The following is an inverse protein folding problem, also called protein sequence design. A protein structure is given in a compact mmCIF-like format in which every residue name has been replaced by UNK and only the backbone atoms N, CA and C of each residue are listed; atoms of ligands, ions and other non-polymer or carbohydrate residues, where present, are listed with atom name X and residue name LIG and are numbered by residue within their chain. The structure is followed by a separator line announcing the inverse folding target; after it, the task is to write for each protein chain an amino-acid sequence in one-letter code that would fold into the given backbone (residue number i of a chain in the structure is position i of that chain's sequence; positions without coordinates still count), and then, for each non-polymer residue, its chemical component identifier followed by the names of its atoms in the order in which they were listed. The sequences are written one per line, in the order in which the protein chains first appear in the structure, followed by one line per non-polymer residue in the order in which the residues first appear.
data_IF_408002040204
#
_entry.id   IF_408002040204
#
_cell.length_a   1.000
_cell.length_b   1.000
_cell.length_c   1.000
_cell.angle_alpha   90.00
_cell.angle_beta   90.00
_cell.angle_gamma   90.00
#
_symmetry.space_group_name_H-M   'P 1'
#
loop_
_entity.id
_entity.type
_entity.pdbx_description
1 polymer ?
#
# COMPACT_ATOMS: atom_id res chain seq x y z
N UNK A 1 -31.89 -21.49 12.97
CA UNK A 1 -31.30 -20.77 13.87
C UNK A 1 -29.78 -21.61 12.27
N UNK A 2 -29.51 -20.84 11.86
CA UNK A 2 -28.59 -20.93 10.69
C UNK A 2 -27.00 -20.76 11.14
N UNK A 3 -26.15 -21.56 11.01
CA UNK A 3 -24.81 -21.65 11.29
C UNK A 3 -24.24 -20.82 10.33
N UNK A 4 -23.52 -19.77 11.06
CA UNK A 4 -22.75 -19.18 10.42
C UNK A 4 -21.49 -19.74 9.98
N UNK A 5 -21.01 -20.40 9.21
CA UNK A 5 -19.93 -20.68 8.57
C UNK A 5 -19.48 -19.92 8.09
N UNK A 6 -18.06 -19.67 9.31
CA UNK A 6 -16.86 -18.77 8.88
C UNK A 6 -16.00 -19.58 8.03
N UNK A 7 -16.55 -18.61 6.55
CA UNK A 7 -15.28 -18.93 5.20
C UNK A 7 -14.10 -18.92 5.68
N UNK A 8 -12.78 -19.31 6.49
CA UNK A 8 -11.21 -18.90 6.27
C UNK A 8 -11.26 -18.49 4.77
N UNK A 9 -11.11 -16.91 4.72
CA UNK A 9 -10.23 -16.73 3.28
C UNK A 9 -8.71 -17.03 3.45
N UNK A 10 -8.46 -18.21 3.08
CA UNK A 10 -7.09 -18.58 3.08
C UNK A 10 -6.24 -17.73 2.15
N UNK A 11 -6.46 -16.55 1.32
CA UNK A 11 -5.81 -16.20 1.05
C UNK A 11 -5.54 -14.90 1.41
N UNK A 12 -5.63 -14.43 3.09
CA UNK A 12 -4.79 -14.04 3.96
C UNK A 12 -3.95 -14.57 4.40
N UNK A 13 -3.81 -16.10 4.45
CA UNK A 13 -2.73 -16.39 5.08
C UNK A 13 -2.06 -16.61 4.14
N UNK A 14 -0.12 -16.70 4.39
CA UNK A 14 0.82 -17.01 4.05
C UNK A 14 0.99 -18.80 3.41
N UNK A 15 1.13 -19.57 3.15
CA UNK A 15 1.30 -20.67 2.44
C UNK A 15 3.21 -20.65 2.89
N UNK A 16 3.82 -19.98 2.97
CA UNK A 16 5.28 -20.21 3.30
C UNK A 16 5.36 -20.03 5.09
N UNK A 17 6.00 -21.43 5.12
CA UNK A 17 6.53 -22.00 6.20
C UNK A 17 7.34 -20.92 6.94
N UNK A 18 8.27 -19.87 6.74
CA UNK A 18 8.66 -19.41 7.11
C UNK A 18 7.85 -17.84 7.96
N UNK A 19 6.87 -17.47 7.32
CA UNK A 19 5.45 -17.02 8.60
C UNK A 19 6.32 -15.42 8.59
N UNK A 20 6.82 -15.02 8.20
CA UNK A 20 7.46 -13.36 8.37
C UNK A 20 7.11 -12.43 7.59
N UNK A 21 6.66 -12.13 7.14
CA UNK A 21 5.80 -11.26 6.18
C UNK A 21 5.84 -9.84 6.40
N UNK A 22 5.62 -8.79 5.37
CA UNK A 22 5.16 -7.77 5.58
C UNK A 22 3.47 -7.81 5.72
N UNK A 23 3.03 -7.21 7.10
CA UNK A 23 1.45 -7.41 7.41
C UNK A 23 0.66 -6.55 6.41
N UNK A 24 1.21 -5.60 5.31
CA UNK A 24 0.67 -4.73 4.39
C UNK A 24 0.63 -5.43 3.33
N UNK A 25 1.54 -6.52 3.21
CA UNK A 25 1.51 -7.46 1.73
C UNK A 25 2.47 -8.66 1.84
N UNK A 26 1.79 -9.97 1.24
CA UNK A 26 2.26 -11.55 1.15
C UNK A 26 3.14 -11.26 0.44
N UNK A 27 3.66 -10.42 -0.55
CA UNK A 27 4.35 -10.61 -1.45
C UNK A 27 5.97 -9.82 -1.22
N UNK A 28 5.55 -8.50 -0.25
CA UNK A 28 6.63 -8.30 0.11
C UNK A 28 7.96 -8.51 1.08
N UNK A 29 8.91 -9.45 0.30
CA UNK A 29 9.92 -9.75 0.63
C UNK A 29 10.99 -9.10 1.83
N UNK A 30 10.90 -7.61 1.48
CA UNK A 30 12.16 -6.96 1.75
C UNK A 30 11.58 -5.31 1.95
N UNK A 31 12.47 -4.64 2.45
CA UNK A 31 12.09 -3.18 2.58
C UNK A 31 11.37 -2.47 3.22
N UNK A 32 10.50 -1.19 3.40
CA UNK A 32 9.85 -1.03 4.47
C UNK A 32 8.70 -1.18 4.62
N UNK A 33 8.14 -2.34 5.79
CA UNK A 33 6.91 -3.19 6.27
C UNK A 33 5.66 -1.57 6.26
N UNK A 34 4.60 -2.05 6.67
CA UNK A 34 3.62 -1.10 7.35
C UNK A 34 2.85 -0.20 5.95
N UNK A 35 2.19 0.10 6.50
CA UNK A 35 1.25 1.50 5.40
C UNK A 35 1.43 2.63 5.76
N UNK A 36 2.18 2.90 6.65
CA UNK A 36 2.61 4.53 7.28
C UNK A 36 3.89 4.76 7.83
N UNK A 37 4.52 5.26 7.43
CA UNK A 37 5.97 5.77 8.42
C UNK A 37 5.68 6.95 8.32
N UNK A 38 6.56 7.30 9.33
CA UNK A 38 6.64 8.85 10.10
C UNK A 38 7.75 8.97 10.62
N UNK A 39 8.73 9.83 10.00
CA UNK A 39 10.22 10.19 10.61
C UNK A 39 10.07 11.80 10.86
N UNK A 40 11.43 12.12 11.82
CA UNK A 40 11.27 13.19 12.41
C UNK A 40 12.99 14.06 11.71
N UNK A 41 12.95 14.42 10.66
CA UNK A 41 13.93 14.60 9.71
C UNK A 41 15.19 15.67 10.75
N UNK A 42 16.38 15.84 10.41
CA UNK A 42 17.56 16.64 11.03
C UNK A 42 17.52 18.47 11.03
N UNK A 43 16.08 18.94 10.36
CA UNK A 43 15.70 19.92 10.35
C UNK A 43 14.46 20.26 10.71
N UNK A 44 14.05 19.18 11.69
CA UNK A 44 13.28 19.52 12.41
C UNK A 44 11.65 18.99 11.74
N UNK A 45 11.90 19.16 10.14
CA UNK A 45 10.25 18.66 9.03
C UNK A 45 9.85 17.25 9.78
N UNK A 46 8.73 16.77 9.87
CA UNK A 46 7.94 15.70 9.35
C UNK A 46 8.09 15.24 8.07
N UNK A 47 8.82 13.94 8.11
CA UNK A 47 8.45 13.17 6.55
C UNK A 47 7.93 12.24 7.36
N UNK A 48 6.61 12.23 6.16
CA UNK A 48 5.35 11.01 6.20
C UNK A 48 5.22 10.06 4.90
N UNK A 49 5.02 8.77 4.91
CA UNK A 49 5.25 7.96 3.73
C UNK A 49 3.82 7.28 3.93
N UNK A 50 3.10 7.60 2.80
CA UNK A 50 1.55 6.48 2.85
C UNK A 50 1.67 5.52 1.87
N UNK A 51 1.09 4.24 1.82
CA UNK A 51 1.10 3.31 1.05
C UNK A 51 -0.86 3.87 0.51
N UNK A 52 -0.88 4.27 -0.95
CA UNK A 52 -1.95 4.42 -1.55
C UNK A 52 -2.58 3.74 -2.67
N UNK A 53 -2.19 2.69 -2.91
CA UNK A 53 -1.80 1.71 -4.36
C UNK A 53 -3.54 1.92 -5.05
N UNK A 54 -2.77 2.48 -6.19
CA UNK A 54 -3.62 2.42 -7.25
C UNK A 54 -4.58 3.74 -7.10
N UNK A 55 -4.07 4.60 -6.31
CA UNK A 55 -4.24 6.14 -6.57
C UNK A 55 -3.40 7.12 -7.51
N UNK A 56 -4.47 7.83 -8.80
CA UNK A 56 -3.17 8.58 -9.42
C UNK A 56 -2.27 9.59 -8.35
N UNK A 57 -1.46 9.71 -9.14
CA UNK A 57 -0.26 10.72 -8.91
C UNK A 57 -1.00 12.13 -8.56
N UNK A 58 -2.02 12.76 -9.15
CA UNK A 58 -2.29 13.87 -9.08
C UNK A 58 -3.93 14.14 -8.18
N UNK A 59 -4.44 12.69 -7.41
CA UNK A 59 -5.80 12.13 -6.84
C UNK A 59 -5.99 12.25 -5.73
N UNK A 60 -4.55 12.82 -5.11
CA UNK A 60 -4.33 13.28 -3.52
C UNK A 60 -4.96 14.31 -3.10
N UNK A 61 -5.85 14.43 -2.05
CA UNK A 61 -6.03 15.47 -0.90
C UNK A 61 -5.84 15.96 0.20
N UNK A 62 -4.87 16.78 0.44
CA UNK A 62 -4.68 16.97 1.63
C UNK A 62 -5.20 18.11 2.78
N UNK A 63 -5.00 17.99 3.86
CA UNK A 63 -5.28 19.60 4.57
C UNK A 63 -5.56 19.53 5.83
N UNK A 64 -4.66 20.38 6.86
CA UNK A 64 -4.39 20.57 8.09
C UNK A 64 -5.20 20.78 9.03
N UNK A 65 -5.32 20.66 10.37
CA UNK A 65 -6.79 20.95 10.48
C UNK A 65 -6.50 22.59 11.40
N UNK A 66 -7.51 23.28 10.85
CA UNK A 66 -7.26 24.44 11.27
C UNK A 66 -7.74 25.15 12.74
N UNK A 67 -7.99 24.17 13.37
CA UNK A 67 -8.07 24.82 15.29
C UNK A 67 -6.70 24.38 15.66
N UNK A 68 -5.85 23.33 15.46
CA UNK A 68 -5.26 22.97 16.57
C UNK A 68 -4.02 22.93 15.60
N UNK A 69 -3.53 22.88 14.45
CA UNK A 69 -2.86 22.46 13.30
C UNK A 69 -1.96 21.47 13.58
N UNK A 70 -2.36 20.03 14.39
CA UNK A 70 -1.56 19.28 15.08
C UNK A 70 -1.57 18.02 14.33
N UNK A 71 -3.10 18.23 12.91
CA UNK A 71 -3.34 16.88 12.40
C UNK A 71 -3.33 17.31 10.87
N UNK A 72 -2.68 16.33 9.79
CA UNK A 72 -2.45 16.05 8.31
C UNK A 72 -3.98 15.29 8.11
N UNK A 73 -5.11 15.90 7.46
CA UNK A 73 -6.16 14.84 7.08
C UNK A 73 -5.67 14.82 5.50
N UNK A 74 -5.75 13.61 5.26
CA UNK A 74 -5.38 13.18 3.59
C UNK A 74 -6.60 12.31 3.34
N UNK A 75 -6.53 12.09 1.62
CA UNK A 75 -7.68 10.96 1.14
C UNK A 75 -7.04 11.19 -0.14
N UNK A 76 -7.54 10.17 -1.09
CA UNK A 76 -7.21 10.00 -2.40
C UNK A 76 -8.38 8.65 -2.71
N UNK A 77 -8.49 8.91 -4.09
CA UNK A 77 -9.07 7.96 -4.70
C UNK A 77 -8.55 7.10 -6.31
N UNK A 78 -9.10 5.73 -6.19
CA UNK A 78 -8.28 5.00 -7.11
C UNK A 78 -9.37 5.31 -8.68
N UNK A 79 -8.43 4.98 -9.75
CA UNK A 79 -9.65 5.88 -10.83
C UNK A 79 -10.28 3.92 -11.15
N UNK A 80 -11.61 4.00 -11.39
CA UNK A 80 -12.50 3.38 -12.41
C UNK A 80 -11.76 2.82 -13.42
N UNK A 81 -11.55 1.58 -13.48
CA UNK A 81 -10.83 0.92 -15.21
C UNK A 81 -11.73 0.36 -15.97
N UNK A 82 -13.16 0.84 -15.20
CA UNK A 82 -14.45 -0.23 -16.01
C UNK A 82 -14.37 -1.60 -15.91
N UNK A 83 -13.42 -2.14 -14.81
CA UNK A 83 -13.23 -3.24 -14.85
C UNK A 83 -13.81 -3.54 -13.23
N UNK A 84 -15.49 -3.65 -13.38
CA UNK A 84 -15.94 -3.18 -11.84
C UNK A 84 -15.65 -4.47 -11.06
N UNK A 85 -14.85 -5.50 -10.79
CA UNK A 85 -14.22 -6.26 -10.08
C UNK A 85 -13.47 -5.71 -9.22
N UNK A 86 -12.77 -4.94 -9.17
CA UNK A 86 -11.85 -4.06 -8.53
C UNK A 86 -12.14 -3.23 -7.51
N UNK A 87 -13.18 -2.61 -7.54
CA UNK A 87 -14.11 -1.39 -7.51
C UNK A 87 -13.15 -0.06 -7.09
N UNK A 88 -13.80 0.72 -7.08
CA UNK A 88 -13.18 2.15 -7.01
C UNK A 88 -12.57 2.21 -5.42
N UNK A 89 -11.54 2.30 -4.71
CA UNK A 89 -11.20 2.46 -3.47
C UNK A 89 -10.99 3.46 -3.08
N UNK A 90 -11.44 4.04 -2.27
CA UNK A 90 -11.61 5.15 -1.20
C UNK A 90 -10.78 5.76 -0.16
N UNK A 91 -9.42 6.30 0.20
CA UNK A 91 -8.55 6.28 0.93
C UNK A 91 -8.69 7.89 2.13
N UNK A 92 -9.41 7.23 3.19
CA UNK A 92 -9.32 8.60 4.21
C UNK A 92 -8.41 8.45 5.79
N UNK A 93 -7.26 9.16 5.54
CA UNK A 93 -6.71 9.18 6.97
C UNK A 93 -6.45 10.06 7.49
N UNK A 94 -4.98 10.24 8.68
CA UNK A 94 -5.00 11.56 9.49
C UNK A 94 -3.46 11.14 9.93
N UNK A 95 -2.36 11.62 10.29
CA UNK A 95 -1.31 12.12 10.64
C UNK A 95 -0.75 12.96 11.36
N UNK A 96 0.09 12.94 12.10
CA UNK A 96 0.88 14.37 12.52
C UNK A 96 1.18 14.27 14.14
N UNK A 97 1.01 15.10 14.58
CA UNK A 97 2.02 15.83 16.00
C UNK A 97 1.01 15.18 17.04
N UNK A 98 1.61 14.44 18.41
CA UNK A 98 0.89 13.73 19.76
C UNK A 98 1.67 14.81 20.74
N UNK A 99 2.32 15.48 20.39
CA UNK A 99 2.52 16.67 21.53
C UNK A 99 1.96 17.19 21.70
N UNK A 100 1.89 18.49 22.50
CA UNK A 100 0.70 19.65 23.11
C UNK A 100 2.00 20.88 22.89
N UNK A 101 3.18 20.48 22.80
CA UNK A 101 4.01 21.47 22.41
C UNK A 101 4.64 22.43 20.96
N UNK A 102 3.74 21.85 19.84
CA UNK A 102 4.21 21.72 18.37
C UNK A 102 3.22 21.77 17.70
N UNK A 103 3.26 22.87 16.45
CA UNK A 103 2.22 23.32 15.84
C UNK A 103 2.92 22.94 13.97
N UNK A 104 2.42 22.83 12.84
CA UNK A 104 2.24 22.46 11.97
C UNK A 104 1.88 23.32 11.27
N UNK A 105 2.83 24.67 10.05
CA UNK A 105 2.52 25.19 9.43
C UNK A 105 2.70 25.18 8.00
N UNK A 106 3.43 24.26 7.35
CA UNK A 106 3.11 23.99 6.53
C UNK A 106 3.07 22.51 5.78
N UNK A 107 2.21 21.99 4.36
CA UNK A 107 2.82 20.37 4.21
C UNK A 107 3.15 20.29 2.76
N UNK A 108 3.80 19.94 2.39
CA UNK A 108 4.28 19.36 0.91
C UNK A 108 4.23 18.48 0.60
N UNK A 109 2.88 17.79 -0.25
CA UNK A 109 2.25 16.58 -0.65
C UNK A 109 2.80 16.35 -2.08
N UNK A 110 3.30 14.86 -2.18
CA UNK A 110 3.89 14.46 -3.24
C UNK A 110 2.78 12.43 -3.10
N UNK A 111 2.18 12.46 -4.20
CA UNK A 111 1.65 11.39 -4.57
C UNK A 111 2.30 10.63 -5.85
N UNK A 112 3.14 9.27 -6.06
CA UNK A 112 4.01 9.17 -7.00
C UNK A 112 3.79 7.28 -6.79
N UNK A 113 2.99 6.98 -8.01
CA UNK A 113 3.36 5.05 -7.52
C UNK A 113 2.50 4.32 -6.36
N UNK A 114 1.47 4.91 -6.53
CA UNK A 114 0.78 4.47 -5.25
C UNK A 114 1.36 4.73 -3.69
N UNK A 115 2.25 5.46 -3.84
CA UNK A 115 2.96 5.83 -2.48
C UNK A 115 2.60 7.56 -2.22
N UNK A 116 2.17 8.30 -1.20
CA UNK A 116 1.76 9.07 -0.36
C UNK A 116 3.38 9.79 0.17
N UNK A 117 3.78 10.92 -0.20
CA UNK A 117 4.92 11.63 0.12
C UNK A 117 4.34 12.92 1.32
N UNK A 118 4.70 13.36 2.36
CA UNK A 118 4.35 14.02 2.95
C UNK A 118 5.30 15.16 3.63
N UNK A 119 5.43 16.15 3.96
CA UNK A 119 6.79 17.11 4.72
C UNK A 119 6.32 18.36 4.94
N UNK A 120 6.14 17.83 6.76
CA UNK A 120 5.56 18.61 7.35
C UNK A 120 6.41 19.57 7.99
N UNK A 121 6.15 21.09 7.67
CA UNK A 121 7.37 21.90 8.68
C UNK A 121 6.25 21.93 9.80
N UNK A 122 7.37 22.22 10.97
CA UNK A 122 6.52 22.74 12.72
C UNK A 122 7.59 23.50 12.90
N UNK A 123 6.78 24.37 13.86
CA UNK A 123 7.22 25.37 14.97
C UNK A 123 6.90 24.59 16.29
N UNK A 124 8.05 25.22 17.23
CA UNK A 124 7.32 25.06 18.62
C UNK A 124 6.83 25.99 19.23
N UNK A 125 5.37 26.12 20.13
CA UNK A 125 4.79 27.00 20.54
C UNK A 125 4.25 27.19 22.27
N UNK A 126 5.27 26.27 22.50
CA UNK A 126 5.29 25.67 24.07
C UNK A 126 7.29 25.50 24.29
N UNK A 127 7.47 25.99 25.28
CA UNK A 127 8.91 25.50 25.63
C UNK A 127 8.99 24.51 26.07
N UNK A 128 9.65 23.19 25.88
CA UNK A 128 10.01 21.90 26.96
C UNK A 128 11.53 21.63 26.36
N UNK A 129 12.33 21.24 27.31
CA UNK A 129 13.23 21.03 27.71
C UNK A 129 14.08 19.54 26.79
N UNK A 130 13.39 19.59 26.14
CA UNK A 130 13.36 18.16 25.74
C UNK A 130 12.95 18.71 24.03
N UNK A 131 13.82 17.52 22.96
CA UNK A 131 13.14 17.68 21.62
C UNK A 131 11.66 16.31 21.34
N UNK A 132 10.73 17.36 20.58
CA UNK A 132 9.67 16.85 20.55
C UNK A 132 9.40 15.84 19.50
N UNK A 133 9.13 14.37 19.94
CA UNK A 133 9.63 13.26 18.72
C UNK A 133 7.93 12.32 18.80
N UNK A 134 7.07 13.35 19.41
CA UNK A 134 5.82 12.66 19.49
C UNK A 134 4.64 12.59 18.18
N UNK A 135 4.33 11.48 17.43
CA UNK A 135 3.75 11.74 15.96
C UNK A 135 2.98 10.85 16.22
N UNK A 136 1.50 10.59 15.30
CA UNK A 136 0.68 9.70 15.06
C UNK A 136 0.72 9.57 13.61
N UNK A 137 0.46 8.55 13.54
CA UNK A 137 0.15 6.99 13.86
C UNK A 137 1.68 6.71 14.40
N UNK A 138 1.63 5.91 15.94
CA UNK A 138 3.27 5.43 15.76
C UNK A 138 3.64 4.05 14.72
N UNK A 139 4.23 4.30 13.97
CA UNK A 139 4.39 3.38 12.73
C UNK A 139 6.13 3.15 12.57
N UNK A 140 6.28 2.07 12.36
CA UNK A 140 7.27 1.51 11.57
C UNK A 140 7.11 -0.58 11.68
N UNK A 141 7.05 -0.75 10.24
CA UNK A 141 7.04 -1.95 9.78
C UNK A 141 6.22 -3.17 10.98
N UNK A 142 5.37 -3.57 10.33
CA UNK A 142 4.85 -4.76 10.79
C UNK A 142 5.12 -6.06 10.03
N UNK A 143 5.49 -7.13 10.80
CA UNK A 143 6.16 -8.49 10.55
C UNK A 143 4.71 -9.78 10.70
N UNK A 144 4.17 -10.74 9.98
CA UNK A 144 3.18 -11.48 10.83
C UNK A 144 2.77 -12.19 9.61
N UNK A 145 2.09 -13.33 10.30
CA UNK A 145 1.73 -14.47 9.26
C UNK A 145 0.33 -14.05 8.84
N UNK A 146 -0.27 -13.41 9.00
CA UNK A 146 -1.90 -12.66 9.04
C UNK A 146 -1.72 -11.52 8.34
N UNK A 147 -2.07 -11.31 6.99
CA UNK A 147 -2.32 -10.33 6.17
C UNK A 147 -3.39 -9.05 7.42
N UNK A 148 -3.03 -7.70 6.93
CA UNK A 148 -3.73 -6.66 7.93
C UNK A 148 -4.52 -6.08 6.60
N UNK A 149 -5.93 -5.67 6.97
CA UNK A 149 -7.00 -4.57 5.57
C UNK A 149 -5.84 -3.30 5.99
N UNK A 150 -5.54 -2.76 5.13
CA UNK A 150 -5.52 -1.41 4.88
C UNK A 150 -6.46 -0.55 5.77
N UNK A 151 -5.60 0.15 6.89
CA UNK A 151 -6.04 1.05 7.90
C UNK A 151 -7.09 2.06 7.23
N UNK A 152 -6.59 2.39 6.46
CA UNK A 152 -7.10 4.14 5.53
C UNK A 152 -8.11 3.83 4.64
N UNK A 153 -8.46 2.64 4.53
CA UNK A 153 -9.59 2.18 3.42
C UNK A 153 -10.88 2.42 3.73
N UNK A 154 -11.81 3.52 3.28
CA UNK A 154 -13.08 3.71 4.01
C UNK A 154 -13.79 3.07 2.85
N UNK A 155 -13.65 2.56 1.40
CA UNK A 155 -14.60 2.22 0.97
C UNK A 155 -13.47 1.40 -0.40
N UNK A 156 -14.35 0.11 -0.95
CA UNK A 156 -13.92 -0.58 -1.78
C UNK A 156 -13.33 -2.19 -1.29
N UNK A 157 -12.45 -2.81 -1.85
CA UNK A 157 -11.25 -4.28 -1.62
C UNK A 157 -10.64 -3.73 -0.35
N UNK A 158 -10.33 -4.20 0.83
CA UNK A 158 -9.66 -3.81 1.92
C UNK A 158 -8.33 -4.96 1.84
N UNK A 159 -7.99 -5.73 1.41
CA UNK A 159 -6.73 -6.88 1.05
C UNK A 159 -6.24 -6.35 -0.40
N UNK A 160 -4.44 -6.58 0.30
CA UNK A 160 -3.43 -5.90 -0.70
C UNK A 160 -3.73 -7.09 -1.92
N UNK A 161 -4.42 -7.94 -2.04
CA UNK A 161 -4.30 -9.03 -3.24
C UNK A 161 -6.21 -8.82 -3.87
N UNK A 162 -6.58 -8.72 -5.06
CA UNK A 162 -7.81 -8.90 -5.43
C UNK A 162 -7.75 -10.30 -6.45
N UNK A 163 -8.58 -11.10 -6.36
CA UNK A 163 -9.06 -12.00 -7.63
C UNK A 163 -10.61 -12.02 -7.79
N UNK A 164 -10.54 -11.90 -9.45
CA UNK A 164 -12.03 -12.25 -9.36
C UNK A 164 -11.79 -12.75 -11.40
N UNK A 165 -13.18 -13.38 -11.64
CA UNK A 165 -13.14 -13.87 -13.07
C UNK A 165 -13.48 -12.63 -13.93
N UNK A 166 -12.80 -12.54 -15.17
CA UNK A 166 -13.68 -11.70 -16.27
C UNK A 166 -14.62 -11.94 -16.96
N UNK A 167 -15.00 -11.34 -17.99
CA UNK A 167 -16.43 -11.18 -18.55
C UNK A 167 -15.78 -12.38 -19.21
N UNK A 168 -14.96 -12.44 -20.41
CA UNK A 168 -14.59 -13.53 -21.43
C UNK A 168 -13.93 -14.91 -20.65
N UNK A 169 -14.82 -14.97 -19.38
CA UNK A 169 -14.76 -16.24 -18.08
C UNK A 169 -13.10 -16.51 -18.03
N UNK A 170 -12.02 -15.50 -18.35
CA UNK A 170 -10.51 -15.14 -17.78
C UNK A 170 -10.92 -15.14 -16.39
N UNK A 171 -9.24 -14.96 -15.65
CA UNK A 171 -9.04 -14.75 -14.33
C UNK A 171 -8.10 -12.92 -14.09
N UNK A 172 -8.82 -12.46 -13.47
CA UNK A 172 -7.75 -11.20 -13.22
C UNK A 172 -7.56 -11.03 -11.56
N UNK A 173 -6.40 -10.43 -11.81
CA UNK A 173 -5.86 -10.28 -10.57
C UNK A 173 -5.08 -8.56 -10.31
N UNK A 174 -5.65 -8.62 -9.23
CA UNK A 174 -4.54 -6.91 -8.95
C UNK A 174 -3.90 -6.92 -7.37
N UNK A 175 -2.71 -6.75 -7.40
CA UNK A 175 -2.05 -6.80 -6.22
C UNK A 175 -1.06 -5.30 -6.00
N UNK A 176 -1.64 -4.86 -4.89
CA UNK A 176 -0.84 -3.68 -3.79
C UNK A 176 0.93 -3.79 -3.95
N UNK A 177 1.71 -3.61 -5.22
CA UNK A 177 2.62 -2.66 -4.86
C UNK A 177 3.31 -1.49 -4.97
N UNK A 178 2.97 -0.66 -3.40
CA UNK A 178 3.49 0.62 -3.70
C UNK A 178 4.57 0.79 -4.18
N UNK A 179 4.66 2.06 -4.36
CA UNK A 179 6.46 2.10 -4.94
C UNK A 179 6.42 1.36 -6.54
N UNK A 180 5.79 0.53 -6.94
CA UNK A 180 6.27 -0.42 -8.07
C UNK A 180 6.11 0.48 -9.68
N UNK A 181 6.69 0.26 -10.41
CA UNK A 181 6.16 0.95 -11.84
C UNK A 181 6.85 -0.61 -12.74
N UNK A 182 5.83 -0.16 -14.02
CA UNK A 182 6.01 -1.35 -14.83
C UNK A 182 7.67 -1.94 -15.23
N UNK A 183 8.66 -1.01 -15.43
CA UNK A 183 9.92 -0.90 -15.49
C UNK A 183 10.26 -1.81 -14.67
N UNK A 184 10.08 -1.92 -12.68
CA UNK A 184 10.24 -2.66 -11.93
C UNK A 184 10.68 -4.09 -12.12
N UNK A 185 9.65 -4.36 -12.75
CA UNK A 185 8.82 -5.93 -12.40
C UNK A 185 9.09 -6.89 -13.70
N UNK A 186 9.63 -7.64 -13.42
CA UNK A 186 9.91 -8.80 -14.07
C UNK A 186 9.12 -10.03 -14.12
N UNK A 187 8.72 -10.86 -15.10
CA UNK A 187 7.72 -12.04 -14.58
C UNK A 187 7.90 -12.82 -15.85
N UNK A 188 8.11 -13.89 -15.38
CA UNK A 188 8.01 -15.22 -16.11
C UNK A 188 6.56 -16.17 -16.19
N UNK A 189 6.01 -16.75 -17.22
CA UNK A 189 5.35 -17.34 -17.45
C UNK A 189 5.36 -18.78 -17.07
N UNK A 190 5.04 -19.44 -16.46
CA UNK A 190 5.28 -21.18 -15.68
C UNK A 190 4.25 -22.03 -16.47
N UNK A 191 4.40 -23.26 -16.21
CA UNK A 191 3.34 -23.85 -17.15
C UNK A 191 2.22 -23.96 -16.58
N UNK A 192 1.17 -23.73 -15.52
CA UNK A 192 0.18 -23.08 -14.79
C UNK A 192 -0.18 -21.93 -14.46
N UNK A 193 0.68 -20.80 -14.83
CA UNK A 193 0.62 -19.40 -14.12
C UNK A 193 1.91 -18.68 -13.94
N UNK A 194 2.21 -17.74 -13.50
CA UNK A 194 3.12 -16.47 -13.66
C UNK A 194 3.71 -16.21 -12.22
N UNK A 195 5.37 -16.28 -12.28
CA UNK A 195 5.88 -16.10 -11.22
C UNK A 195 6.25 -14.01 -11.51
N UNK A 196 6.49 -13.38 -10.77
CA UNK A 196 7.16 -12.45 -10.76
C UNK A 196 7.85 -12.09 -9.56
N UNK A 197 9.00 -11.17 -10.14
CA UNK A 197 9.69 -9.98 -9.03
C UNK A 197 9.71 -8.56 -9.72
N UNK A 198 9.35 -7.89 -8.24
CA UNK A 198 9.29 -6.35 -8.51
C UNK A 198 10.48 -5.69 -7.51
N UNK A 199 10.78 -5.07 -7.86
CA UNK A 199 12.47 -4.26 -7.24
C UNK A 199 12.25 -2.80 -7.37
N UNK A 200 11.49 -2.08 -6.42
CA UNK A 200 11.15 -0.63 -6.52
C UNK A 200 12.42 -0.07 -6.29
N UNK A 201 12.25 1.09 -7.45
CA UNK A 201 13.55 1.96 -6.84
C UNK A 201 13.19 3.03 -5.35
N UNK A 202 14.31 3.85 -5.17
CA UNK A 202 14.29 4.51 -3.82
C UNK A 202 13.70 5.83 -4.64
N UNK A 203 12.45 6.53 -4.24
CA UNK A 203 11.94 7.55 -5.04
C UNK A 203 12.15 8.65 -3.85
N UNK A 204 12.55 8.67 -2.83
CA UNK A 204 13.16 9.85 -1.88
C UNK A 204 13.95 9.44 -0.86
N UNK A 205 14.84 10.31 -0.70
CA UNK A 205 16.17 10.38 0.04
C UNK A 205 15.93 10.03 1.46
N UNK A 206 14.25 9.81 2.02
CA UNK A 206 14.04 9.68 3.27
C UNK A 206 13.29 8.60 3.02
N UNK A 207 13.12 8.16 2.09
CA UNK A 207 12.40 6.52 2.50
C UNK A 207 13.91 5.65 2.73
N UNK A 208 13.20 4.49 3.64
CA UNK A 208 14.33 3.67 4.24
C UNK A 208 15.60 2.70 3.07
N UNK A 209 14.38 2.38 2.46
CA UNK A 209 14.77 1.47 1.24
C UNK A 209 13.79 1.49 0.33
N UNK A 210 14.18 0.46 -1.12
CA UNK A 210 13.55 0.22 -1.63
C UNK A 210 12.62 -1.18 -1.43
N UNK A 211 11.69 -1.32 -1.91
CA UNK A 211 10.86 -2.61 -1.87
C UNK A 211 11.38 -4.04 -2.92
N UNK A 212 11.35 -4.99 -2.29
CA UNK A 212 11.62 -6.42 -3.38
C UNK A 212 10.27 -7.02 -3.08
N UNK A 213 8.98 -7.05 -4.09
CA UNK A 213 8.16 -8.36 -4.18
C UNK A 213 8.27 -9.43 -4.82
N UNK A 214 7.80 -10.43 -4.60
CA UNK A 214 8.27 -12.32 -5.38
C UNK A 214 6.94 -12.92 -4.67
N UNK A 215 6.48 -13.09 -5.91
CA UNK A 215 5.38 -13.93 -5.89
C UNK A 215 5.05 -14.84 -6.85
N UNK A 216 4.28 -15.46 -6.85
CA UNK A 216 4.06 -17.01 -7.83
C UNK A 216 2.16 -16.85 -7.98
N UNK A 217 1.98 -17.08 -8.95
CA UNK A 217 0.27 -17.59 -9.11
C UNK A 217 0.40 -18.47 -9.81
N UNK A 218 -1.21 -19.54 -9.59
CA UNK A 218 -0.97 -20.34 -11.11
C UNK A 218 -2.37 -21.21 -10.69
N UNK A 219 -3.12 -22.16 -11.41
CA UNK A 219 -3.80 -22.60 -11.37
C UNK A 219 -3.32 -24.17 -10.89
N UNK A 220 -3.73 -24.92 -9.32
CA UNK A 220 -3.52 -26.04 -9.03
C UNK A 220 -4.19 -27.42 -10.13
N UNK A 221 -5.33 -26.98 -10.66
CA UNK A 221 -5.90 -27.92 -11.93
C UNK A 221 -4.87 -28.07 -13.36
N UNK A 222 -4.52 -29.08 -13.62
CA UNK A 222 -4.15 -29.04 -15.01
C UNK A 222 -4.83 -29.09 -16.48
N UNK A 223 -6.12 -29.38 -16.12
CA UNK A 223 -7.19 -29.73 -17.01
C UNK A 223 -7.38 -28.16 -17.52
N UNK A 224 -7.89 -27.31 -16.91
CA UNK A 224 -8.18 -25.58 -17.63
C UNK A 224 -6.76 -24.97 -17.48
N UNK A 225 -6.08 -25.29 -17.30
CA UNK A 225 -4.78 -24.23 -17.46
C UNK A 225 -4.48 -23.15 -18.80
N UNK A 226 -5.05 -21.32 -18.43
CA UNK A 226 -5.22 -20.98 -19.44
C UNK A 226 -3.61 -20.88 -20.00
N UNK A 227 -3.90 -21.22 -21.70
CA UNK A 227 -2.62 -21.12 -22.46
C UNK A 227 -1.77 -19.76 -21.78
N UNK A 228 -0.52 -20.57 -21.69
CA UNK A 228 0.38 -19.17 -21.73
C UNK A 228 0.75 -17.65 -22.23
N UNK A 229 0.34 -18.26 -23.60
CA UNK A 229 0.27 -17.16 -24.71
C UNK A 229 -1.04 -16.26 -24.27
N UNK A 230 -1.81 -16.71 -23.19
CA UNK A 230 -2.83 -15.31 -23.11
C UNK A 230 -2.74 -14.15 -21.60
N UNK A 231 -1.57 -14.46 -21.31
CA UNK A 231 -1.23 -13.44 -19.82
C UNK A 231 -0.68 -12.26 -20.14
N UNK A 232 -1.50 -11.31 -19.66
CA UNK A 232 -1.39 -9.69 -20.00
C UNK A 232 -0.89 -9.50 -18.36
N UNK A 233 0.09 -8.17 -18.17
CA UNK A 233 0.03 -7.80 -16.71
C UNK A 233 0.75 -6.13 -17.26
N UNK A 234 0.64 -5.70 -15.94
CA UNK A 234 1.00 -4.30 -16.00
C UNK A 234 0.71 -3.56 -14.76
N UNK A 235 1.45 -2.59 -14.54
CA UNK A 235 1.65 -2.16 -12.97
C UNK A 235 1.48 -0.46 -13.25
N UNK A 236 0.25 0.04 -12.94
CA UNK A 236 0.26 1.65 -12.93
C UNK A 236 -0.16 1.49 -11.14
N UNK A 237 0.51 2.91 -10.91
CA UNK A 237 -0.09 3.75 -9.55
C UNK A 237 0.38 2.82 -8.37
N UNK A 238 1.08 1.55 -8.71
CA UNK A 238 1.90 0.75 -7.44
C UNK A 238 0.85 -0.38 -7.07
N UNK A 239 0.22 -1.06 -7.97
CA UNK A 239 -0.68 -1.76 -8.10
C UNK A 239 -0.04 -2.55 -9.65
N UNK A 240 0.14 -4.26 -9.67
CA UNK A 240 -0.08 -5.34 -10.18
C UNK A 240 -1.13 -5.64 -10.99
N UNK A 241 -1.41 -5.61 -11.82
CA UNK A 241 -2.99 -6.10 -12.42
C UNK A 241 -2.48 -7.42 -13.41
N UNK A 242 -3.24 -8.43 -13.06
CA UNK A 242 -2.73 -9.86 -14.48
C UNK A 242 -4.37 -9.89 -14.44
N UNK A 243 -4.21 -9.86 -16.13
CA UNK A 243 -5.23 -10.49 -16.71
C UNK A 243 -4.68 -12.29 -17.58
N UNK A 244 -5.87 -13.16 -17.11
CA UNK A 244 -5.60 -14.45 -17.98
C UNK A 244 -6.51 -15.21 -18.98
#
# INVERSE_FOLDING_TARGET
MAEEYSYMDITRFTANPDGFYATNSPFQKAGPKGFVEVKILEDDKLYIRVDLPGVPDDAVRHRVDSVRQKVIFFSGETLDDGNNKDGVREYSGSTGLSCDCCEITGVEAKMKDGVLRMFASRVKVKNHDKKCTLTFPPFTGKSGRRQEDHPFLVKGPKGAMFVGATRDGGSYMAIDMPGAITDDVQWVTIRNGLRFIAQTKKACEHDESARLYLGSFGTMDSSTAPSVNSITATVKFGVLKVFT
#
